data_IF_142920656500
#
_entry.id   IF_142920656500
#
_cell.length_a   1.000
_cell.length_b   1.000
_cell.length_c   1.000
_cell.angle_alpha   90.00
_cell.angle_beta   90.00
_cell.angle_gamma   90.00
#
_symmetry.space_group_name_H-M   'P 1'
#
loop_
_entity.id
_entity.type
_entity.pdbx_description
1 polymer ?
#
# COMPACT_ATOMS: atom_id res chain seq x y z
N UNK A 1 20.07 -9.57 15.62
CA UNK A 1 18.89 -9.59 15.42
C UNK A 1 18.70 -11.22 15.31
N UNK A 2 17.82 -12.54 15.34
CA UNK A 2 17.87 -13.55 15.09
C UNK A 2 17.77 -13.43 13.52
N UNK A 3 18.59 -14.54 12.75
CA UNK A 3 18.09 -15.05 11.57
C UNK A 3 16.99 -15.75 11.21
N UNK A 4 16.01 -15.33 11.48
CA UNK A 4 14.57 -16.02 11.05
C UNK A 4 14.38 -16.49 9.57
N UNK A 5 15.01 -15.41 9.21
CA UNK A 5 14.85 -15.89 6.99
C UNK A 5 15.54 -17.40 6.62
N UNK A 6 17.10 -17.67 8.00
CA UNK A 6 18.18 -18.56 7.77
C UNK A 6 17.00 -20.11 8.45
N UNK A 7 16.65 -19.32 9.79
CA UNK A 7 15.42 -20.24 10.23
C UNK A 7 14.53 -20.79 9.31
N UNK A 8 13.78 -20.05 8.46
CA UNK A 8 12.97 -20.43 7.41
C UNK A 8 13.01 -21.38 6.52
N UNK A 9 14.34 -20.84 5.93
CA UNK A 9 15.70 -21.38 5.08
C UNK A 9 15.48 -23.08 5.18
N UNK A 10 16.05 -23.32 6.57
CA UNK A 10 16.37 -24.82 7.41
C UNK A 10 15.10 -25.20 7.63
N UNK A 11 14.02 -24.84 7.66
CA UNK A 11 12.85 -25.79 7.70
C UNK A 11 12.80 -26.22 6.64
N UNK A 12 12.37 -25.23 5.54
CA UNK A 12 11.97 -25.99 3.98
C UNK A 12 13.29 -27.11 4.11
N UNK A 13 14.79 -27.29 3.86
CA UNK A 13 15.73 -28.20 4.00
C UNK A 13 15.20 -29.39 4.72
N UNK A 14 14.73 -29.50 5.96
CA UNK A 14 15.00 -29.96 6.48
C UNK A 14 13.21 -31.32 6.60
N UNK A 15 12.15 -30.16 5.51
CA UNK A 15 11.24 -30.54 5.52
C UNK A 15 11.17 -31.13 4.01
N UNK A 16 11.61 -30.63 2.93
CA UNK A 16 12.20 -31.50 1.41
C UNK A 16 12.94 -32.77 2.06
N UNK A 17 14.03 -33.01 3.13
CA UNK A 17 14.58 -33.99 3.30
C UNK A 17 14.13 -35.41 3.86
N UNK A 18 13.51 -34.95 5.03
CA UNK A 18 12.81 -36.15 5.96
C UNK A 18 11.27 -36.36 5.17
N UNK A 19 10.21 -35.51 4.87
CA UNK A 19 9.44 -35.77 3.82
C UNK A 19 9.10 -35.63 2.42
N UNK A 20 10.34 -36.27 1.67
CA UNK A 20 10.44 -36.38 0.69
C UNK A 20 9.82 -37.38 -0.17
N UNK A 21 9.48 -38.77 0.55
CA UNK A 21 8.16 -39.34 0.07
C UNK A 21 7.14 -39.08 0.07
N UNK A 22 6.80 -38.09 0.62
CA UNK A 22 5.20 -37.56 1.22
C UNK A 22 5.28 -36.07 0.46
N UNK A 23 5.96 -35.18 -0.88
CA UNK A 23 6.22 -34.21 -1.12
C UNK A 23 6.85 -33.40 -0.35
N UNK A 24 7.52 -33.79 1.00
CA UNK A 24 7.85 -32.11 1.74
C UNK A 24 8.63 -30.96 0.83
N UNK A 25 9.01 -30.93 -0.53
CA UNK A 25 9.54 -29.71 -0.93
C UNK A 25 7.93 -28.84 -1.31
N UNK A 26 6.89 -29.56 -1.01
CA UNK A 26 5.90 -28.59 -1.45
C UNK A 26 5.04 -28.38 -0.22
N UNK A 27 5.21 -28.93 0.70
CA UNK A 27 5.06 -28.83 2.40
C UNK A 27 5.37 -27.25 2.93
N UNK A 28 6.51 -26.59 3.08
CA UNK A 28 6.63 -25.17 3.17
C UNK A 28 6.11 -24.48 2.10
N UNK A 29 5.76 -24.33 0.93
CA UNK A 29 5.00 -23.39 0.15
C UNK A 29 3.77 -23.69 0.58
N UNK A 30 2.71 -24.80 1.38
CA UNK A 30 1.57 -24.54 1.29
C UNK A 30 1.71 -24.14 2.38
N UNK A 31 2.17 -24.13 3.50
CA UNK A 31 2.28 -23.61 4.91
C UNK A 31 2.36 -22.00 4.90
N UNK A 32 3.73 -21.28 4.59
CA UNK A 32 3.95 -20.10 3.67
C UNK A 32 2.94 -19.46 2.92
N UNK A 33 1.62 -19.98 1.93
CA UNK A 33 1.37 -20.11 1.23
C UNK A 33 0.19 -19.66 2.06
N UNK A 34 -0.69 -20.70 3.05
CA UNK A 34 -1.89 -20.46 4.20
C UNK A 34 -1.75 -19.27 5.23
N UNK A 35 -0.26 -19.36 5.53
CA UNK A 35 0.32 -18.26 6.80
C UNK A 35 -0.18 -16.66 5.74
N UNK A 36 0.67 -16.71 4.13
CA UNK A 36 0.43 -15.33 3.61
C UNK A 36 -0.76 -14.65 3.50
N UNK A 37 -1.65 -15.77 3.53
CA UNK A 37 -3.09 -15.35 3.24
C UNK A 37 -3.82 -14.66 4.59
N UNK A 38 -3.46 -15.39 5.22
CA UNK A 38 -3.63 -14.86 6.81
C UNK A 38 -3.49 -13.80 6.94
N UNK A 39 -1.63 -13.78 7.04
CA UNK A 39 -1.22 -12.27 7.33
C UNK A 39 -1.90 -11.08 6.22
N UNK A 40 -1.98 -11.58 4.83
CA UNK A 40 -2.17 -10.15 4.05
C UNK A 40 -3.86 -10.07 4.49
N UNK A 41 -4.44 -10.72 3.91
CA UNK A 41 -5.99 -10.99 4.16
C UNK A 41 -6.80 -10.23 4.99
N UNK A 42 -6.35 -10.91 6.44
CA UNK A 42 -6.79 -10.70 7.72
C UNK A 42 -6.29 -10.18 8.83
N UNK A 43 -5.00 -10.19 8.84
CA UNK A 43 -4.30 -9.66 10.15
C UNK A 43 -4.16 -8.36 9.47
N UNK A 44 -3.17 -7.84 8.38
CA UNK A 44 -3.25 -6.76 7.94
C UNK A 44 -4.30 -6.04 7.90
N UNK A 45 -4.82 -6.27 7.57
CA UNK A 45 -6.08 -5.43 7.48
C UNK A 45 -6.93 -5.04 8.99
N UNK A 46 -7.26 -5.90 9.42
CA UNK A 46 -7.72 -5.71 10.34
C UNK A 46 -6.94 -5.25 11.62
N UNK A 47 -5.87 -5.00 11.94
CA UNK A 47 -5.11 -4.26 12.52
C UNK A 47 -4.94 -2.64 12.29
N UNK A 48 -4.85 -2.70 10.90
CA UNK A 48 -4.87 -1.15 10.38
C UNK A 48 -6.18 -0.60 10.53
N UNK A 49 -6.90 -1.54 9.87
CA UNK A 49 -8.58 -1.09 10.48
C UNK A 49 -8.70 -0.45 12.09
N UNK A 50 -8.22 -1.29 12.94
CA UNK A 50 -8.09 -1.28 14.81
C UNK A 50 -7.74 0.30 14.68
N UNK A 51 -6.18 0.44 14.21
CA UNK A 51 -5.64 1.13 14.43
C UNK A 51 -5.93 2.41 13.66
N UNK A 52 -6.64 2.80 12.54
CA UNK A 52 -7.28 3.78 11.90
C UNK A 52 -8.44 4.08 12.66
N UNK A 53 -9.47 3.37 13.28
CA UNK A 53 -10.60 3.99 13.69
C UNK A 53 -10.01 4.56 15.21
N UNK A 54 -9.05 3.55 15.79
CA UNK A 54 -8.49 4.10 16.87
C UNK A 54 -8.14 5.82 16.52
N UNK A 55 -7.12 5.91 16.02
CA UNK A 55 -6.81 7.29 15.53
C UNK A 55 -7.63 8.09 14.93
N UNK A 56 -8.08 8.42 14.57
CA UNK A 56 -9.61 8.91 14.03
C UNK A 56 -10.52 9.34 15.20
N UNK A 57 -10.42 8.40 15.94
CA UNK A 57 -11.43 9.04 17.57
C UNK A 57 -10.52 9.80 18.21
N UNK A 58 -9.13 9.59 18.67
CA UNK A 58 -8.46 10.45 19.26
C UNK A 58 -8.47 11.70 18.63
N UNK A 59 -8.02 11.69 17.63
CA UNK A 59 -7.80 12.94 16.50
C UNK A 59 -8.92 13.68 17.07
N UNK A 60 -9.92 12.82 16.89
CA UNK A 60 -10.85 14.42 16.75
C UNK A 60 -11.33 14.55 18.10
N UNK A 61 -10.93 13.75 19.54
CA UNK A 61 -11.34 13.82 20.58
C UNK A 61 -10.14 15.34 21.35
N UNK A 62 -8.99 15.44 20.63
CA UNK A 62 -7.58 15.94 21.13
C UNK A 62 -7.09 17.41 20.01
N UNK A 63 -7.85 16.99 18.68
CA UNK A 63 -7.56 17.96 17.47
C UNK A 63 -8.89 18.77 16.77
N UNK A 64 -9.98 17.80 17.29
CA UNK A 64 -10.75 18.45 16.12
C UNK A 64 -11.71 17.57 15.36
N UNK A 65 -12.32 17.97 15.15
CA UNK A 65 -13.12 16.54 13.75
C UNK A 65 -11.81 16.89 12.34
N UNK A 66 -11.62 18.36 12.14
CA UNK A 66 -11.15 18.78 10.50
C UNK A 66 -10.11 17.64 10.55
N UNK A 67 -9.39 16.72 11.54
CA UNK A 67 -8.13 16.52 11.97
C UNK A 67 -8.68 14.93 11.24
N UNK A 68 -9.55 14.50 11.83
CA UNK A 68 -9.82 13.32 11.47
C UNK A 68 -9.71 12.71 10.05
N UNK A 69 -10.79 13.05 9.42
CA UNK A 69 -10.93 13.22 7.94
C UNK A 69 -9.00 12.77 7.41
N UNK A 70 -7.57 14.08 7.97
CA UNK A 70 -6.72 13.52 7.35
C UNK A 70 -6.03 12.14 7.69
N UNK A 71 -6.57 11.85 9.15
CA UNK A 71 -5.68 10.93 10.14
C UNK A 71 -6.05 9.36 9.66
N UNK A 72 -7.50 9.50 9.11
CA UNK A 72 -7.82 8.18 8.63
C UNK A 72 -7.38 8.00 7.37
N UNK A 73 -7.45 9.12 6.18
CA UNK A 73 -6.78 8.78 5.14
C UNK A 73 -4.81 8.69 5.22
N UNK A 74 -4.23 9.57 6.14
CA UNK A 74 -2.88 8.81 6.31
C UNK A 74 -2.77 7.96 6.40
N UNK A 75 -3.50 7.51 7.67
CA UNK A 75 -3.59 6.22 8.68
C UNK A 75 -3.21 4.95 7.82
N UNK A 76 -4.22 4.79 6.70
CA UNK A 76 -4.60 3.65 5.91
C UNK A 76 -3.08 3.42 5.30
N UNK A 77 -2.21 4.37 4.64
CA UNK A 77 -0.60 3.90 4.38
C UNK A 77 0.11 3.07 5.23
N UNK A 78 -0.47 3.54 6.49
CA UNK A 78 0.76 2.95 7.38
C UNK A 78 1.31 1.15 7.13
N UNK A 79 0.63 0.52 6.74
CA UNK A 79 0.77 -0.75 5.91
C UNK A 79 2.13 -0.59 5.38
N UNK A 80 2.33 0.67 4.04
CA UNK A 80 3.00 0.75 3.07
C UNK A 80 4.39 1.16 4.02
N UNK A 81 4.37 2.43 5.06
CA UNK A 81 5.20 2.55 5.94
C UNK A 81 6.46 1.81 6.65
N UNK A 82 5.14 0.38 7.04
CA UNK A 82 6.49 -0.27 8.18
C UNK A 82 6.21 -1.22 7.93
N UNK A 83 5.88 -1.78 6.04
CA UNK A 83 6.56 -2.81 5.77
C UNK A 83 7.88 -1.72 4.92
N UNK A 84 8.01 -0.62 4.65
CA UNK A 84 9.50 -0.19 4.16
C UNK A 84 10.57 -0.09 5.52
N UNK A 85 9.90 0.42 6.39
CA UNK A 85 10.63 0.32 7.53
C UNK A 85 10.90 -1.15 8.01
N UNK A 86 10.41 -2.20 7.90
CA UNK A 86 10.42 -3.13 8.14
C UNK A 86 11.35 -4.03 7.49
N UNK A 87 11.62 -3.61 5.86
CA UNK A 87 12.47 -4.50 4.92
C UNK A 87 14.25 -3.65 5.55
N UNK A 88 13.61 -2.57 5.77
CA UNK A 88 15.14 -0.91 6.01
C UNK A 88 15.48 -2.21 7.71
N UNK A 89 15.02 -2.56 8.36
CA UNK A 89 15.56 -3.44 9.22
C UNK A 89 16.15 -4.93 8.74
N UNK A 90 15.84 -5.22 8.17
CA UNK A 90 16.29 -6.21 7.29
C UNK A 90 17.36 -5.53 6.45
N UNK A 91 17.77 -4.72 6.34
CA UNK A 91 18.75 -4.58 5.71
C UNK A 91 18.42 -4.50 3.70
N UNK A 92 17.20 -3.96 3.73
CA UNK A 92 16.82 -4.19 2.20
C UNK A 92 16.61 -2.40 2.05
N UNK A 93 16.86 -1.95 1.40
CA UNK A 93 16.51 -0.62 0.28
C UNK A 93 15.41 -0.76 -0.24
N UNK A 94 15.29 -1.63 -1.08
CA UNK A 94 14.35 -2.52 -1.92
C UNK A 94 12.54 -1.70 -1.26
N UNK A 95 12.90 -1.70 -0.46
CA UNK A 95 11.77 -1.14 0.85
C UNK A 95 10.92 -0.03 0.44
N UNK A 96 11.75 0.47 -0.27
CA UNK A 96 11.25 2.18 -1.14
C UNK A 96 10.48 1.59 -2.45
N UNK A 97 10.55 1.17 -2.80
CA UNK A 97 9.92 0.28 -4.02
C UNK A 97 8.02 0.22 -3.87
N UNK A 98 7.74 -0.17 -2.21
CA UNK A 98 6.57 -0.90 -2.10
C UNK A 98 5.42 0.33 -1.81
N UNK A 99 5.71 1.67 -0.94
CA UNK A 99 5.22 2.80 -1.45
C UNK A 99 4.96 2.98 -3.11
N UNK A 100 6.35 3.07 -3.68
CA UNK A 100 6.10 3.44 -5.18
C UNK A 100 5.12 3.17 -6.05
N UNK A 101 5.18 1.13 -5.72
CA UNK A 101 4.42 0.53 -6.83
C UNK A 101 2.59 0.51 -6.29
N UNK A 102 2.67 1.30 -4.66
CA UNK A 102 1.43 1.15 -4.09
C UNK A 102 0.98 2.45 -4.97
N UNK A 103 0.96 3.21 -5.60
CA UNK A 103 0.63 4.31 -6.84
C UNK A 103 -0.21 3.74 -7.63
N UNK A 104 0.19 2.74 -8.27
CA UNK A 104 -0.25 2.04 -9.32
C UNK A 104 -1.68 1.23 -9.05
N UNK A 105 -1.02 0.17 -7.73
CA UNK A 105 -2.42 -0.60 -7.12
C UNK A 105 -3.72 0.02 -6.32
N UNK A 106 -3.39 1.25 -6.07
CA UNK A 106 -4.49 2.02 -5.34
C UNK A 106 -5.64 2.57 -7.20
N UNK A 107 -4.81 2.92 -8.40
CA UNK A 107 -5.68 3.23 -9.07
C UNK A 107 -6.48 2.20 -9.61
N UNK A 108 -5.72 1.02 -9.85
CA UNK A 108 -6.80 -0.50 -9.78
C UNK A 108 -7.70 -0.54 -9.14
N UNK A 109 -7.28 -0.78 -7.65
CA UNK A 109 -8.03 -1.21 -6.97
C UNK A 109 -9.51 -0.38 -6.61
N UNK A 110 -9.18 0.92 -6.47
CA UNK A 110 -10.06 2.15 -5.89
C UNK A 110 -10.66 2.45 -7.44
N UNK A 111 -10.18 2.54 -8.48
CA UNK A 111 -11.37 2.96 -9.71
C UNK A 111 -11.67 2.19 -10.58
N UNK A 112 -11.27 0.83 -10.21
CA UNK A 112 -11.41 -0.63 -11.23
C UNK A 112 -12.59 -1.77 -10.19
N UNK A 113 -11.48 -1.86 -9.43
CA UNK A 113 -12.63 -3.66 -8.21
C UNK A 113 -12.85 -3.03 -7.33
N UNK A 114 -12.96 -1.65 -6.86
CA UNK A 114 -13.71 -1.42 -5.64
C UNK A 114 -15.48 -0.93 -6.66
N UNK A 115 -15.88 -0.34 -7.34
CA UNK A 115 -17.08 -0.07 -7.77
C UNK A 115 -17.09 -1.30 -8.36
N UNK A 116 -16.29 -2.18 -9.10
CA UNK A 116 -17.57 -3.57 -9.77
C UNK A 116 -17.70 -4.55 -8.55
N UNK A 117 -16.50 -4.84 -7.31
CA UNK A 117 -17.17 -5.71 -6.27
C UNK A 117 -18.50 -4.53 -5.81
N UNK A 118 -18.49 -3.57 -5.44
CA UNK A 118 -19.85 -3.01 -5.08
C UNK A 118 -21.00 -3.64 -5.90
N UNK A 119 -20.65 -3.19 -7.28
CA UNK A 119 -22.26 -3.33 -8.09
C UNK A 119 -22.36 -4.64 -8.46
N UNK A 120 -21.28 -5.35 -7.83
CA UNK A 120 -21.57 -7.18 -8.24
C UNK A 120 -22.40 -7.50 -6.69
N UNK A 121 -21.53 -7.09 -5.70
CA UNK A 121 -22.66 -7.39 -4.52
C UNK A 121 -23.92 -7.03 -4.24
N UNK A 122 -24.22 -5.65 -4.96
CA UNK A 122 -25.86 -5.41 -4.93
C UNK A 122 -26.43 -6.20 -6.28
N UNK A 123 -25.75 -6.64 -7.29
CA UNK A 123 -26.49 -7.52 -8.40
C UNK A 123 -26.72 -8.99 -7.49
N UNK A 124 -25.64 -9.68 -7.19
CA UNK A 124 -26.21 -10.75 -6.33
C UNK A 124 -26.89 -10.89 -5.13
N UNK A 125 -27.59 -9.48 -4.33
CA UNK A 125 -27.92 -9.84 -3.45
C UNK A 125 -29.66 -8.89 -4.18
N UNK A 126 -29.89 -8.83 -5.42
CA UNK A 126 -31.03 -7.91 -6.29
C UNK A 126 -31.32 -6.57 -5.75
N UNK A 127 -30.31 -5.80 -5.66
CA UNK A 127 -30.56 -4.46 -5.05
C UNK A 127 -30.42 -3.64 -6.75
N UNK A 128 -31.96 -3.42 -7.60
CA UNK A 128 -31.41 -2.90 -8.46
C UNK A 128 -31.67 -1.67 -8.59
N UNK A 129 -32.24 -0.79 -7.28
CA UNK A 129 -32.57 0.28 -7.44
C UNK A 129 -31.13 1.15 -6.81
N UNK A 130 -30.30 0.16 -6.22
CA UNK A 130 -29.08 0.51 -5.68
C UNK A 130 -28.14 0.88 -6.46
N UNK A 131 -27.96 -0.21 -7.84
CA UNK A 131 -26.87 -0.35 -8.74
C UNK A 131 -27.65 0.76 -9.66
N UNK A 132 -28.77 1.21 -10.26
CA UNK A 132 -29.15 2.36 -10.89
C UNK A 132 -28.93 4.10 -10.36
N UNK A 133 -28.98 3.76 -9.20
CA UNK A 133 -28.55 5.25 -8.56
C UNK A 133 -27.05 5.28 -8.80
N UNK A 134 -26.58 3.96 -8.29
CA UNK A 134 -24.82 3.90 -8.07
C UNK A 134 -24.60 4.89 -9.90
N UNK A 135 -24.67 4.12 -10.71
CA UNK A 135 -24.61 4.63 -12.01
C UNK A 135 -25.30 6.09 -12.53
N UNK A 136 -26.15 6.21 -12.01
CA UNK A 136 -26.72 7.69 -12.47
C UNK A 136 -25.89 8.93 -11.80
N UNK A 137 -25.60 8.50 -10.36
CA UNK A 137 -24.37 9.24 -9.43
C UNK A 137 -22.96 9.36 -10.52
N UNK A 138 -22.09 8.37 -10.81
CA UNK A 138 -21.20 8.09 -11.38
C UNK A 138 -21.28 9.01 -12.68
N UNK A 139 -22.77 9.01 -13.87
CA UNK A 139 -22.57 9.84 -14.88
C UNK A 139 -22.59 11.28 -14.42
N UNK A 140 -23.39 11.81 -13.51
CA UNK A 140 -23.21 13.19 -13.17
C UNK A 140 -22.11 13.63 -12.83
N UNK A 141 -21.29 12.98 -11.68
CA UNK A 141 -20.13 12.87 -11.22
C UNK A 141 -18.90 13.09 -11.97
N UNK A 142 -19.25 12.47 -13.41
CA UNK A 142 -17.90 12.36 -14.01
C UNK A 142 -17.09 12.87 -14.03
N UNK A 143 -17.11 14.52 -13.78
CA UNK A 143 -16.03 15.83 -13.74
C UNK A 143 -15.36 15.39 -12.44
N UNK A 144 -16.13 14.86 -11.10
CA UNK A 144 -14.91 14.30 -10.71
C UNK A 144 -14.10 13.52 -10.38
N UNK A 145 -14.62 12.17 -10.84
CA UNK A 145 -14.07 11.40 -11.21
C UNK A 145 -12.89 11.36 -12.04
N UNK A 146 -12.89 12.74 -13.36
CA UNK A 146 -12.06 12.06 -14.05
C UNK A 146 -10.88 13.70 -13.34
N UNK A 147 -11.49 14.33 -12.76
CA UNK A 147 -10.23 14.96 -11.49
C UNK A 147 -9.26 14.34 -10.75
N UNK A 148 -9.71 13.39 -10.08
CA UNK A 148 -9.32 12.56 -9.21
C UNK A 148 -8.65 11.81 -9.95
N UNK A 149 -8.50 10.67 -11.23
CA UNK A 149 -8.15 9.55 -12.20
C UNK A 149 -6.79 10.84 -12.32
N UNK A 150 -7.22 12.05 -13.11
CA UNK A 150 -6.06 12.89 -13.51
C UNK A 150 -5.27 13.05 -12.23
N UNK A 151 -5.33 12.73 -11.40
CA UNK A 151 -4.42 14.01 -10.56
C UNK A 151 -3.72 12.11 -9.49
N UNK A 152 -4.40 10.86 -9.73
CA UNK A 152 -4.42 9.75 -8.92
C UNK A 152 -2.91 9.37 -10.40
N UNK A 153 -2.84 9.05 -11.65
CA UNK A 153 -2.37 9.38 -12.87
C UNK A 153 -1.12 10.54 -12.54
N UNK A 154 -1.59 11.41 -12.42
CA UNK A 154 -0.37 12.84 -12.24
C UNK A 154 0.70 12.29 -10.80
N UNK A 155 0.21 11.38 -9.87
CA UNK A 155 1.08 10.94 -8.66
C UNK A 155 1.78 9.76 -8.92
N UNK A 156 0.91 8.89 -9.80
CA UNK A 156 2.02 7.58 -10.55
C UNK A 156 2.93 7.85 -11.31
N UNK A 157 3.00 8.97 -12.05
CA UNK A 157 3.90 9.79 -12.57
C UNK A 157 5.05 9.86 -12.20
N UNK A 158 5.12 10.28 -11.20
CA UNK A 158 5.90 11.23 -10.23
C UNK A 158 6.45 9.88 -9.64
N UNK A 159 5.37 8.67 -9.34
CA UNK A 159 6.13 7.55 -8.56
C UNK A 159 7.35 6.80 -9.41
N UNK A 160 7.16 6.87 -10.89
CA UNK A 160 7.54 5.90 -11.17
C UNK A 160 9.23 6.90 -12.29
N UNK A 161 8.82 8.40 -11.91
CA UNK A 161 10.26 9.47 -12.17
C UNK A 161 11.09 9.55 -11.04
N UNK A 162 10.50 9.32 -10.04
CA UNK A 162 11.01 9.26 -8.53
C UNK A 162 12.00 7.30 -8.33
N UNK A 163 10.99 6.67 -8.60
CA UNK A 163 11.72 5.64 -8.73
C UNK A 163 12.76 5.22 -10.14
N UNK A 164 12.49 6.29 -11.00
CA UNK A 164 13.99 6.01 -12.39
C UNK A 164 14.88 6.63 -11.93
N UNK A 165 15.07 8.05 -11.49
CA UNK A 165 15.71 8.61 -10.32
C UNK A 165 16.63 7.95 -9.78
N UNK A 166 16.06 6.85 -8.18
CA UNK A 166 16.72 6.37 -7.86
C UNK A 166 17.31 5.28 -8.08
N UNK A 167 17.29 4.36 -9.29
CA UNK A 167 17.45 3.33 -9.79
C UNK A 167 17.68 2.83 -11.49
N UNK A 168 17.84 4.23 -12.17
CA UNK A 168 18.24 4.64 -13.15
C UNK A 168 17.50 3.29 -14.43
N UNK A 169 16.31 2.65 -13.73
CA UNK A 169 15.84 1.60 -14.38
C UNK A 169 14.54 1.77 -14.37
N UNK A 170 13.72 2.05 -15.74
CA UNK A 170 12.11 1.78 -15.79
C UNK A 170 11.77 1.09 -15.17
N UNK A 171 10.56 1.18 -14.27
CA UNK A 171 10.01 0.22 -12.88
C UNK A 171 8.83 -1.35 -13.82
N UNK A 172 8.75 -0.76 -15.61
CA UNK A 172 8.42 -1.55 -16.26
C UNK A 172 9.19 -1.97 -17.57
N UNK A 173 10.71 -1.63 -17.15
CA UNK A 173 11.70 -2.42 -18.30
C UNK A 173 12.21 -3.67 -17.60
N UNK A 174 12.42 -4.69 -18.59
CA UNK A 174 12.93 -5.82 -18.22
C UNK A 174 14.04 -5.95 -17.24
N UNK A 175 14.10 -6.19 -16.18
CA UNK A 175 15.15 -5.92 -14.45
C UNK A 175 15.80 -7.05 -15.54
N UNK A 176 17.13 -7.22 -16.06
CA UNK A 176 17.98 -8.12 -16.19
C UNK A 176 19.11 -8.30 -15.41
N UNK A 177 19.24 -7.25 -14.70
CA UNK A 177 20.11 -7.41 -13.54
C UNK A 177 19.55 -6.90 -12.11
N UNK A 178 20.77 -6.79 -11.17
CA UNK A 178 19.99 -6.78 -9.67
C UNK A 178 20.07 -5.05 -9.74
N UNK A 179 18.92 -4.60 -9.21
CA UNK A 179 18.37 -3.05 -9.75
C UNK A 179 19.60 -2.44 -8.84
N UNK A 180 20.36 -1.33 -9.40
CA UNK A 180 20.86 -0.76 -8.10
C UNK A 180 20.90 0.48 -7.78
N UNK A 181 20.46 1.08 -6.48
CA UNK A 181 20.14 2.36 -5.73
C UNK A 181 21.48 3.52 -6.02
N UNK A 182 21.14 4.28 -6.92
CA UNK A 182 22.14 5.47 -7.24
C UNK A 182 23.04 6.48 -5.98
N UNK A 183 24.10 6.57 -6.71
CA UNK A 183 24.96 7.31 -5.85
C UNK A 183 23.75 8.79 -4.67
N UNK A 184 24.39 9.21 -4.03
CA UNK A 184 23.92 10.23 -2.94
C UNK A 184 23.11 10.87 -3.53
N UNK A 185 23.28 11.77 -4.46
CA UNK A 185 22.86 12.74 -5.40
C UNK A 185 21.63 12.73 -6.01
N UNK A 186 21.37 11.28 -6.37
CA UNK A 186 20.49 11.39 -7.39
C UNK A 186 19.29 10.76 -6.28
N UNK A 187 19.80 10.33 -4.68
CA UNK A 187 18.92 10.29 -3.67
C UNK A 187 17.99 11.06 -3.50
N UNK A 188 18.77 12.82 -3.28
CA UNK A 188 18.17 13.92 -3.08
C UNK A 188 17.25 14.32 -4.35
N UNK A 189 17.74 14.45 -5.67
CA UNK A 189 16.92 14.11 -6.66
C UNK A 189 15.97 13.44 -6.56
N UNK A 190 16.12 12.23 -6.09
CA UNK A 190 14.21 11.27 -5.95
C UNK A 190 13.39 11.59 -5.31
N UNK A 191 14.20 12.12 -4.13
CA UNK A 191 13.50 12.54 -2.82
C UNK A 191 12.39 13.78 -3.88
N UNK A 192 13.25 15.00 -4.23
CA UNK A 192 12.60 16.39 -4.63
C UNK A 192 11.81 16.00 -5.57
N UNK A 193 11.68 14.82 -6.56
CA UNK A 193 10.51 14.35 -7.47
C UNK A 193 9.19 14.23 -6.50
N UNK A 194 9.93 13.14 -5.45
CA UNK A 194 8.26 13.27 -4.48
C UNK A 194 7.69 14.47 -3.99
N UNK A 195 8.68 15.02 -3.36
CA UNK A 195 8.16 16.46 -3.10
C UNK A 195 7.34 17.59 -3.86
N UNK A 196 7.78 17.49 -5.27
CA UNK A 196 7.06 18.04 -5.99
C UNK A 196 6.15 17.83 -6.56
N UNK A 197 5.60 16.27 -6.52
CA UNK A 197 4.43 15.72 -6.56
C UNK A 197 3.16 16.18 -5.77
N UNK A 198 3.75 15.85 -4.24
CA UNK A 198 2.96 16.12 -3.23
C UNK A 198 2.90 17.85 -3.44
N UNK A 199 3.47 18.92 -3.38
CA UNK A 199 3.20 19.61 -4.04
C UNK A 199 1.84 20.15 -5.06
N UNK A 200 2.03 19.71 -5.95
CA UNK A 200 1.20 19.56 -7.17
C UNK A 200 -0.34 19.26 -7.09
N UNK A 201 0.10 18.19 -6.03
CA UNK A 201 -1.43 17.58 -5.44
C UNK A 201 -1.91 18.43 -4.18
N UNK A 202 -1.45 18.95 -3.19
CA UNK A 202 -1.57 20.00 -2.16
C UNK A 202 -2.14 21.23 -2.76
N UNK A 203 -1.49 21.78 -4.12
CA UNK A 203 -2.43 22.91 -4.96
C UNK A 203 -3.10 22.17 -5.48
N UNK A 204 -3.49 21.04 -6.09
CA UNK A 204 -5.13 20.72 -6.65
C UNK A 204 -5.87 20.49 -5.73
N UNK A 205 -5.91 19.69 -4.44
CA UNK A 205 -6.79 19.68 -2.93
C UNK A 205 -7.74 20.78 -2.71
N UNK A 206 -6.33 22.00 -2.42
CA UNK A 206 -6.58 23.40 -2.21
C UNK A 206 -7.88 23.82 -2.99
N UNK A 207 -7.64 23.78 -4.70
CA UNK A 207 -8.94 24.23 -5.10
C UNK A 207 -9.64 23.20 -5.40
N UNK A 208 -9.84 22.11 -4.85
CA UNK A 208 -10.62 21.45 -5.19
C UNK A 208 -11.67 22.07 -3.86
N UNK A 209 -11.01 21.44 -3.05
CA UNK A 209 -12.05 22.70 -1.41
C UNK A 209 -12.24 23.65 -1.65
N UNK A 210 -11.52 24.72 -2.39
CA UNK A 210 -12.47 26.14 -2.44
C UNK A 210 -13.37 26.42 -3.48
N UNK A 211 -13.23 25.27 -4.07
CA UNK A 211 -14.56 25.23 -5.67
C UNK A 211 -15.79 24.69 -5.38
N UNK A 212 -15.65 23.31 -4.02
CA UNK A 212 -17.04 22.68 -3.55
C UNK A 212 -16.50 22.08 -2.80
N UNK A 213 -16.52 22.71 -1.39
CA UNK A 213 -16.53 22.94 0.17
C UNK A 213 -17.76 21.70 0.57
N UNK A 214 -18.91 21.68 0.04
CA UNK A 214 -19.77 20.45 0.55
C UNK A 214 -18.93 19.00 0.27
N UNK A 215 -18.27 19.27 -0.71
CA UNK A 215 -17.45 17.55 -0.63
C UNK A 215 -17.06 17.17 0.33
N UNK A 216 -16.44 18.16 1.34
CA UNK A 216 -15.69 17.70 2.68
C UNK A 216 -16.37 18.35 3.56
N UNK A 217 -17.64 18.70 4.31
CA UNK A 217 -18.20 18.88 5.09
C UNK A 217 -19.25 17.78 5.44
N UNK A 218 -19.73 16.89 4.61
CA UNK A 218 -20.72 16.06 4.88
C UNK A 218 -20.24 14.45 5.66
N UNK A 219 -18.94 14.38 5.95
CA UNK A 219 -18.29 13.22 6.87
C UNK A 219 -19.21 13.26 7.86
N UNK A 220 -19.85 12.01 7.94
CA UNK A 220 -20.81 11.40 9.29
C UNK A 220 -19.89 11.44 10.53
N UNK A 221 -20.48 11.87 11.24
CA UNK A 221 -19.40 11.87 12.39
C UNK A 221 -19.27 10.89 13.83
N UNK A 222 -20.23 9.69 13.75
CA UNK A 222 -20.24 8.88 14.73
C UNK A 222 -19.56 7.29 14.61
N UNK A 223 -18.84 6.97 13.45
CA UNK A 223 -17.83 5.50 13.29
C UNK A 223 -16.90 5.32 13.89
N UNK A 224 -16.13 6.12 15.01
CA UNK A 224 -14.79 5.96 15.50
C UNK A 224 -14.74 5.75 17.04
N UNK A 225 -13.68 4.74 16.99
CA UNK A 225 -14.01 4.59 18.79
C UNK A 225 -12.69 5.25 19.37
N UNK A 226 -12.68 6.16 20.68
CA UNK A 226 -11.79 6.75 20.98
C UNK A 226 -10.53 5.94 21.91
N UNK A 227 -9.78 5.16 21.30
CA UNK A 227 -9.37 4.20 22.42
C UNK A 227 -7.62 3.58 22.06
N UNK A 228 -6.93 4.50 23.07
CA UNK A 228 -5.45 4.26 22.69
C UNK A 228 -4.97 2.46 22.94
N UNK A 229 -6.03 1.77 23.37
CA UNK A 229 -5.43 0.41 23.58
C UNK A 229 -5.70 -0.36 21.84
N UNK A 230 -6.84 0.08 21.72
CA UNK A 230 -6.77 -0.13 19.88
C UNK A 230 -6.16 0.25 19.12
N UNK A 231 -5.61 1.43 19.52
CA UNK A 231 -4.94 1.88 18.84
C UNK A 231 -3.25 1.60 18.83
N UNK A 232 -2.52 1.31 20.34
CA UNK A 232 -1.34 0.55 20.39
C UNK A 232 -1.15 -0.89 19.77
N UNK A 233 -2.35 -1.70 20.39
CA UNK A 233 -3.14 -3.26 20.18
C UNK A 233 -2.83 -3.31 18.29
N UNK A 234 -3.17 -2.26 17.42
CA UNK A 234 -3.38 -2.24 15.77
C UNK A 234 -1.75 -1.91 15.27
N UNK A 235 -1.43 -1.04 15.94
CA UNK A 235 0.03 -0.70 15.38
C UNK A 235 0.97 -2.00 15.80
N UNK A 236 1.10 -1.96 16.87
CA UNK A 236 1.70 -3.62 17.54
C UNK A 236 1.73 -4.92 16.18
N UNK A 237 0.43 -5.41 16.00
CA UNK A 237 -0.33 -6.16 15.40
C UNK A 237 0.47 -5.58 14.08
N UNK A 238 0.12 -5.11 13.43
CA UNK A 238 0.27 -3.86 11.99
C UNK A 238 1.79 -4.29 11.95
N UNK A 239 2.91 -3.98 12.82
CA UNK A 239 3.89 -4.15 12.85
C UNK A 239 4.55 -5.64 12.99
N UNK A 240 3.87 -6.64 13.38
CA UNK A 240 4.47 -7.37 13.43
C UNK A 240 3.96 -8.26 12.28
N UNK A 241 2.88 -8.02 11.44
CA UNK A 241 2.78 -9.18 10.90
C UNK A 241 3.15 -8.54 9.76
N UNK A 242 3.83 -7.15 9.55
CA UNK A 242 4.97 -6.57 8.35
C UNK A 242 5.94 -7.41 8.26
N UNK A 243 6.63 -7.39 9.86
CA UNK A 243 8.28 -8.23 9.68
C UNK A 243 8.21 -10.01 9.15
N UNK A 244 6.39 -10.42 10.06
CA UNK A 244 6.50 -11.46 9.41
C UNK A 244 6.24 -12.00 7.98
N UNK A 245 4.99 -10.73 7.05
CA UNK A 245 5.28 -10.89 5.48
C UNK A 245 6.81 -10.65 5.09
N UNK A 246 7.53 -9.76 5.35
CA UNK A 246 8.99 -9.27 4.98
C UNK A 246 9.75 -10.82 5.15
N UNK A 247 10.09 -11.26 6.04
CA UNK A 247 10.51 -12.72 6.17
C UNK A 247 10.08 -13.82 5.34
N UNK A 248 8.76 -14.00 6.02
CA UNK A 248 8.15 -14.75 4.54
C UNK A 248 8.72 -14.52 2.78
N UNK A 249 8.54 -13.79 3.05
CA UNK A 249 9.08 -13.14 1.43
C UNK A 249 11.02 -12.91 1.18
N UNK A 250 11.39 -12.98 2.06
CA UNK A 250 13.19 -13.26 1.75
C UNK A 250 13.33 -14.48 2.03
N UNK A 251 12.68 -15.15 2.67
CA UNK A 251 12.67 -17.01 2.32
C UNK A 251 12.52 -17.56 1.45
N UNK A 252 11.33 -16.72 0.77
CA UNK A 252 11.07 -17.19 -0.96
C UNK A 252 11.37 -16.80 -1.79
N UNK A 253 12.24 -15.38 -1.57
CA UNK A 253 13.20 -14.96 -2.44
C UNK A 253 14.11 -16.35 -2.86
N UNK A 254 15.15 -16.90 -1.53
CA UNK A 254 16.08 -17.34 -1.61
C UNK A 254 15.74 -18.60 -1.51
N UNK A 255 14.34 -19.57 -1.56
CA UNK A 255 14.03 -21.09 -1.49
C UNK A 255 13.76 -21.04 -3.10
N UNK A 256 13.00 -19.94 -3.60
CA UNK A 256 12.35 -20.75 -5.22
C UNK A 256 12.66 -19.71 -6.12
N UNK A 257 13.62 -19.04 -6.06
CA UNK A 257 14.44 -17.74 -7.21
C UNK A 257 14.64 -18.51 -8.41
N UNK A 258 15.37 -19.69 -8.34
CA UNK A 258 15.72 -20.26 -9.43
C UNK A 258 14.02 -20.52 -10.18
N UNK A 259 14.03 -21.17 -9.32
CA UNK A 259 12.19 -22.23 -10.45
C UNK A 259 11.51 -20.94 -10.84
N UNK A 260 11.69 -19.88 -9.89
CA UNK A 260 10.47 -18.37 -10.29
C UNK A 260 11.17 -18.23 -11.46
N UNK A 261 12.56 -17.76 -11.33
CA UNK A 261 12.84 -17.10 -12.49
C UNK A 261 12.90 -17.88 -13.93
N UNK A 262 13.01 -19.30 -13.67
CA UNK A 262 12.78 -19.97 -14.66
C UNK A 262 11.49 -20.02 -15.57
N UNK A 263 10.00 -19.91 -14.85
CA UNK A 263 8.70 -20.33 -14.89
C UNK A 263 8.26 -18.44 -15.23
N UNK A 264 8.56 -17.82 -14.34
CA UNK A 264 7.88 -15.94 -15.15
C UNK A 264 9.21 -15.54 -15.46
N UNK A 265 10.45 -15.80 -15.61
CA UNK A 265 11.60 -14.71 -15.89
C UNK A 265 11.96 -13.74 -14.65
N UNK A 266 13.18 -13.42 -14.50
CA UNK A 266 13.29 -12.36 -13.45
C UNK A 266 12.97 -11.43 -12.70
N UNK A 267 12.19 -10.42 -14.48
CA UNK A 267 11.77 -9.31 -14.13
C UNK A 267 10.29 -9.81 -13.73
N UNK A 268 9.88 -10.64 -14.01
CA UNK A 268 8.45 -10.73 -13.45
C UNK A 268 8.06 -11.29 -12.41
N UNK A 269 9.14 -12.22 -11.71
CA UNK A 269 9.81 -12.54 -10.51
C UNK A 269 9.52 -10.77 -9.51
N UNK A 270 10.41 -10.27 -10.25
CA UNK A 270 10.69 -8.99 -9.48
C UNK A 270 9.48 -7.80 -9.14
N UNK A 271 8.75 -8.20 -10.52
CA UNK A 271 7.38 -7.18 -10.91
C UNK A 271 6.57 -7.80 -9.91
N UNK A 272 6.03 -8.87 -9.89
CA UNK A 272 4.90 -9.49 -8.63
C UNK A 272 5.18 -9.44 -7.55
N UNK A 273 6.52 -9.80 -7.01
CA UNK A 273 6.92 -9.27 -5.67
C UNK A 273 6.73 -7.86 -4.92
N UNK A 274 6.64 -7.23 -5.92
CA UNK A 274 6.69 -5.35 -5.22
C UNK A 274 4.94 -5.29 -5.53
N UNK A 275 4.19 -5.81 -6.45
CA UNK A 275 2.85 -5.85 -6.94
C UNK A 275 2.12 -6.39 -5.82
N UNK A 276 2.36 -7.62 -5.38
CA UNK A 276 1.50 -7.98 -4.55
C UNK A 276 1.72 -7.20 -2.96
N UNK A 277 3.00 -6.92 -2.92
CA UNK A 277 2.91 -6.40 -1.65
C UNK A 277 2.65 -5.26 -1.81
N UNK A 278 2.53 -4.65 -2.79
CA UNK A 278 1.68 -3.09 -2.82
C UNK A 278 -0.05 -3.28 -2.93
N UNK A 279 -0.59 -4.20 -3.68
CA UNK A 279 -2.08 -4.87 -3.23
C UNK A 279 -2.24 -5.13 -2.19
N UNK A 280 -1.66 -5.46 -1.23
CA UNK A 280 -1.60 -6.37 0.15
C UNK A 280 -1.64 -4.75 0.90
N UNK A 281 -0.74 -3.87 1.05
CA UNK A 281 -0.79 -2.92 1.68
C UNK A 281 -1.63 -1.50 1.47
N UNK A 282 -2.92 -2.17 -0.01
CA UNK A 282 -3.09 -0.64 -0.51
C UNK A 282 -4.90 -1.25 -0.16
N UNK A 283 -5.21 -2.92 0.36
CA UNK A 283 -6.64 -3.30 0.93
C UNK A 283 -7.15 -2.57 1.77
N UNK A 284 -6.35 -1.72 3.05
CA UNK A 284 -7.43 -0.82 3.33
C UNK A 284 -7.49 -0.04 3.00
N UNK A 285 -7.19 0.85 1.97
CA UNK A 285 -7.39 2.01 0.90
C UNK A 285 -8.71 1.38 0.29
N UNK A 286 -8.58 -0.08 -0.38
CA UNK A 286 -9.70 -0.67 -0.79
C UNK A 286 -11.18 -0.43 0.02
N UNK A 287 -10.68 -1.24 1.48
CA UNK A 287 -11.97 -1.16 2.21
C UNK A 287 -12.53 0.06 2.38
N UNK A 288 -11.84 1.09 2.21
CA UNK A 288 -12.39 3.05 2.69
C UNK A 288 -13.01 3.45 1.28
N UNK A 289 -12.94 2.84 -0.27
CA UNK A 289 -13.55 2.95 -1.11
C UNK A 289 -14.69 2.59 -1.22
N UNK A 290 -14.77 0.82 -1.23
CA UNK A 290 -15.89 0.23 -1.32
C UNK A 290 -16.62 0.54 -0.35
N UNK A 291 -16.61 1.09 1.18
CA UNK A 291 -17.57 2.00 2.27
C UNK A 291 -18.13 3.22 1.32
N UNK A 292 -17.42 3.89 0.92
CA UNK A 292 -18.05 4.82 0.20
C UNK A 292 -18.86 4.79 -1.08
N UNK A 293 -18.22 4.21 -1.88
CA UNK A 293 -19.12 3.98 -3.18
C UNK A 293 -20.43 3.21 -2.76
N UNK A 294 -20.68 2.28 -1.72
CA UNK A 294 -21.98 1.80 -1.22
C UNK A 294 -22.82 2.87 -0.23
N UNK A 295 -22.66 3.69 -0.02
CA UNK A 295 -23.42 5.14 0.48
C UNK A 295 -24.18 5.69 -0.39
N UNK A 296 -23.71 5.27 -1.56
CA UNK A 296 -24.42 6.64 -2.67
C UNK A 296 -24.76 8.10 -2.32
N UNK A 297 -23.59 8.60 -1.90
CA UNK A 297 -23.70 10.10 -1.66
C UNK A 297 -22.58 10.94 -2.19
N UNK A 298 -23.12 12.01 -2.95
CA UNK A 298 -21.54 12.97 -3.34
C UNK A 298 -20.32 12.78 -2.71
N UNK A 299 -20.76 13.05 -1.63
CA UNK A 299 -19.53 13.10 -0.43
C UNK A 299 -18.73 11.88 -0.22
N UNK A 300 -19.17 10.56 -0.01
CA UNK A 300 -19.00 9.39 0.24
C UNK A 300 -18.23 9.08 -1.46
N UNK A 301 -18.83 9.53 -2.57
CA UNK A 301 -18.16 9.28 -4.09
C UNK A 301 -16.35 10.01 -3.54
N UNK A 302 -17.02 11.52 -3.51
CA UNK A 302 -15.78 11.95 -3.12
C UNK A 302 -14.38 11.14 -1.95
N UNK A 303 -15.20 10.89 -1.14
CA UNK A 303 -14.12 10.17 -0.10
C UNK A 303 -13.82 8.83 -1.24
N UNK A 304 -14.02 7.78 -1.58
CA UNK A 304 -14.05 6.69 -2.21
C UNK A 304 -12.98 7.29 -3.33
N UNK A 305 -13.00 8.13 -4.65
CA UNK A 305 -12.21 8.60 -4.99
C UNK A 305 -10.97 9.04 -4.40
N UNK A 306 -10.54 10.09 -3.48
CA UNK A 306 -9.72 10.12 -2.56
C UNK A 306 -9.29 9.31 -1.72
N UNK A 307 -9.54 8.53 -1.36
CA UNK A 307 -8.95 7.21 -1.64
C UNK A 307 -8.01 6.16 -2.21
N UNK A 308 -7.82 7.02 -3.86
CA UNK A 308 -6.64 6.54 -4.52
C UNK A 308 -5.80 7.47 -4.89
N UNK A 309 -6.40 9.09 -5.05
CA UNK A 309 -5.69 10.38 -4.99
C UNK A 309 -4.54 10.37 -3.75
N UNK A 310 -5.08 10.79 -3.00
CA UNK A 310 -4.89 11.20 -1.36
C UNK A 310 -3.79 10.00 -1.17
N UNK A 311 -3.96 8.62 -0.90
CA UNK A 311 -2.90 7.49 -0.89
C UNK A 311 -1.98 7.44 -1.60
N UNK A 312 -2.14 8.10 -2.83
CA UNK A 312 -0.95 8.25 -3.97
C UNK A 312 -0.01 9.07 -3.48
N UNK A 313 -1.10 10.11 -2.97
CA UNK A 313 0.17 11.33 -2.28
C UNK A 313 1.00 11.12 -1.51
N UNK A 314 0.09 10.54 -0.59
CA UNK A 314 0.79 9.83 1.02
C UNK A 314 2.31 8.97 0.81
N UNK A 315 1.84 8.12 -0.14
CA UNK A 315 3.22 7.06 -0.19
C UNK A 315 4.25 7.65 -1.24
N UNK A 316 4.45 8.79 -2.41
CA UNK A 316 4.95 9.88 -2.30
C UNK A 316 5.65 10.14 -1.15
N UNK A 317 4.83 10.68 -0.51
CA UNK A 317 5.96 11.31 1.32
C UNK A 317 6.23 9.96 1.88
N UNK A 318 5.72 9.03 1.52
CA UNK A 318 6.38 7.96 2.79
C UNK A 318 7.85 7.06 1.63
N UNK A 319 7.65 7.71 0.16
CA UNK A 319 8.82 6.79 -0.58
C UNK A 319 9.95 8.54 -0.11
N UNK A 320 9.59 9.62 -0.24
CA UNK A 320 10.34 10.59 0.00
C UNK A 320 11.28 10.39 1.68
N UNK A 321 10.67 9.89 2.55
CA UNK A 321 10.93 9.74 3.97
C UNK A 321 11.83 8.62 3.60
N UNK A 322 11.28 7.66 3.56
CA UNK A 322 12.02 6.12 2.55
C UNK A 322 13.61 6.57 2.08
N UNK A 323 13.45 7.14 1.01
CA UNK A 323 14.75 7.97 0.96
C UNK A 323 15.63 8.47 1.36
N UNK A 324 15.08 9.53 2.18
CA UNK A 324 15.71 10.28 3.27
C UNK A 324 16.48 9.56 4.03
N UNK A 325 15.62 8.40 5.00
CA UNK A 325 15.91 7.01 5.73
C UNK A 325 17.45 6.43 5.00
N UNK A 326 17.55 5.96 3.47
CA UNK A 326 18.43 5.53 2.76
C UNK A 326 19.60 6.51 2.70
N UNK A 327 19.40 7.70 2.77
CA UNK A 327 20.77 8.45 2.64
C UNK A 327 21.13 8.47 4.59
N UNK A 328 20.55 8.66 5.38
CA UNK A 328 20.61 8.88 6.97
C UNK A 328 21.46 7.13 7.14
N UNK A 329 21.05 6.42 7.02
CA UNK A 329 21.59 5.14 7.01
C UNK A 329 23.14 4.60 6.29
N UNK A 330 23.01 5.28 5.12
CA UNK A 330 24.31 5.07 4.41
C UNK A 330 25.72 6.07 5.01
N UNK A 331 25.18 7.11 5.63
CA UNK A 331 25.91 8.22 6.25
C UNK A 331 26.32 7.70 7.56
N UNK A 332 25.63 6.56 8.13
CA UNK A 332 26.21 6.39 9.61
C UNK A 332 26.91 4.83 9.20
N UNK A 333 27.14 4.31 7.62
CA UNK A 333 27.81 3.40 6.81
C UNK A 333 26.91 1.88 7.28
N UNK A 334 25.62 1.71 7.29
CA UNK A 334 25.24 1.10 7.26
C UNK A 334 25.01 0.66 5.73
N UNK A 335 25.18 -0.81 5.17
CA UNK A 335 25.09 -0.96 4.01
C UNK A 335 24.11 -1.83 3.53
N UNK A 336 22.68 -1.48 2.74
CA UNK A 336 21.70 -1.46 2.49
C UNK A 336 21.67 -2.40 1.26
N UNK A 337 21.42 -3.75 1.03
CA UNK A 337 21.06 -4.19 -0.08
C UNK A 337 20.05 -3.66 -0.87
N UNK A 338 19.72 -4.06 -1.90
CA UNK A 338 18.44 -4.37 -2.88
C UNK A 338 17.54 -5.33 -2.98
#
# INVERSE_FOLDING_TARGET
MPDIVGQLVDIHLYQKTQFSAFGGQYWFLLESVVLGLILCFRLIPFTTDLMVNASAGLAAKYFGNKSRTLVINASTNNPELVNMVAAFCMRKAGGVANPLGSNLANIYLMYLVAPLYVMLRWKLKGKTDQLQRFKALIRTERKLIYQHLGMALLMFAFSIAGFWVLTASHPFGGLTEEVQIQPGSFLIAAAIVCVIGIIAFQYWNKRLQERDPELFEAIDDEEHTESWGQFIGGTVGLVLSSFAVNWLFLAWAQIYQASLTIFLGAAIFTGLHYFIGALITSLPEMNVAVKGYSKITRADLNTALSAASVSNMTNLAIAALGILLIILLKSIGLELGL
#
